data_IF_715825567293
#
_entry.id   IF_715825567293
#
_cell.length_a   1.000
_cell.length_b   1.000
_cell.length_c   1.000
_cell.angle_alpha   90.00
_cell.angle_beta   90.00
_cell.angle_gamma   90.00
#
_symmetry.space_group_name_H-M   'P 1'
#
loop_
_entity.id
_entity.type
_entity.pdbx_description
1 polymer ?
2 polymer ?
3 non-polymer ?
4 water ?
#
# COMPACT_ATOMS: atom_id res chain seq x y z
N UNK A 4 15.06 -27.25 -26.27
CA UNK A 4 13.81 -26.75 -25.61
C UNK A 4 13.40 -25.34 -26.01
N UNK A 5 12.21 -24.94 -25.57
CA UNK A 5 11.68 -23.61 -25.87
C UNK A 5 12.03 -22.66 -24.74
N UNK A 7 9.80 -20.75 -23.40
CA UNK A 7 8.68 -21.03 -22.50
C UNK A 7 9.02 -22.12 -21.49
N UNK A 8 9.55 -23.24 -21.97
CA UNK A 8 9.92 -24.34 -21.06
C UNK A 8 10.94 -23.90 -20.02
N UNK A 9 12.00 -23.24 -20.46
CA UNK A 9 13.05 -22.86 -19.52
C UNK A 9 12.51 -21.85 -18.52
N UNK A 10 11.70 -20.89 -18.98
CA UNK A 10 11.10 -19.92 -18.07
C UNK A 10 10.21 -20.56 -17.01
N UNK A 11 9.35 -21.50 -17.42
CA UNK A 11 8.44 -22.13 -16.50
C UNK A 11 9.17 -22.97 -15.49
N UNK A 13 12.23 -22.61 -14.43
CA UNK A 13 12.93 -21.71 -13.52
C UNK A 13 11.98 -21.12 -12.48
N UNK A 14 10.81 -20.67 -12.93
CA UNK A 14 9.77 -20.16 -12.03
C UNK A 14 9.38 -21.24 -11.01
N UNK A 15 9.19 -22.46 -11.48
CA UNK A 15 8.77 -23.55 -10.61
C UNK A 15 9.83 -23.84 -9.55
N UNK A 16 11.10 -23.82 -9.95
CA UNK A 16 12.21 -24.02 -9.02
C UNK A 16 12.17 -22.95 -7.95
N UNK A 17 11.98 -21.71 -8.36
CA UNK A 17 11.89 -20.61 -7.41
C UNK A 17 10.74 -20.75 -6.41
N UNK A 18 9.58 -21.12 -6.93
CA UNK A 18 8.40 -21.40 -6.11
C UNK A 18 8.65 -22.52 -5.12
N UNK A 19 9.23 -23.61 -5.61
CA UNK A 19 9.52 -24.77 -4.77
C UNK A 19 10.47 -24.39 -3.63
N UNK A 20 11.57 -23.73 -3.95
CA UNK A 20 12.55 -23.41 -2.94
C UNK A 20 12.01 -22.42 -1.89
N UNK A 21 11.16 -21.49 -2.33
CA UNK A 21 10.52 -20.55 -1.40
C UNK A 21 9.57 -21.30 -0.46
N UNK A 22 8.75 -22.18 -1.01
CA UNK A 22 7.79 -22.90 -0.21
C UNK A 22 8.47 -23.88 0.75
N UNK A 23 9.60 -24.47 0.34
CA UNK A 23 10.43 -25.30 1.23
C UNK A 23 10.90 -24.46 2.42
N UNK A 24 11.33 -23.23 2.13
CA UNK A 24 11.75 -22.28 3.18
C UNK A 24 10.59 -21.94 4.11
N UNK A 25 9.40 -21.70 3.56
CA UNK A 25 8.21 -21.50 4.38
C UNK A 25 7.93 -22.74 5.28
N UNK A 26 8.13 -23.95 4.75
CA UNK A 26 7.90 -25.18 5.54
C UNK A 26 9.03 -25.49 6.54
N UNK A 27 10.13 -24.77 6.45
CA UNK A 27 11.28 -24.99 7.34
C UNK A 27 11.75 -26.45 7.35
N UNK A 28 11.76 -27.06 6.18
CA UNK A 28 12.33 -28.39 6.00
C UNK A 28 13.60 -28.23 5.15
N UNK A 29 14.73 -28.82 5.58
CA UNK A 29 15.97 -28.67 4.84
C UNK A 29 15.95 -29.38 3.49
N UNK A 30 16.74 -28.89 2.54
CA UNK A 30 16.93 -29.53 1.24
C UNK A 30 18.42 -29.82 1.06
N UNK A 31 18.71 -30.95 0.42
CA UNK A 31 20.08 -31.40 0.21
C UNK A 31 20.67 -30.73 -1.02
N UNK A 32 21.89 -30.20 -0.88
CA UNK A 32 22.57 -29.47 -1.96
C UNK A 32 21.61 -28.69 -2.85
N UNK A 34 22.07 -26.03 -4.40
CA UNK A 34 22.73 -24.83 -4.88
C UNK A 34 21.76 -23.64 -4.88
N UNK A 35 21.65 -22.96 -3.73
CA UNK A 35 20.78 -21.78 -3.70
C UNK A 35 21.34 -20.66 -4.56
N UNK A 36 20.61 -20.32 -5.62
CA UNK A 36 20.97 -19.20 -6.49
C UNK A 36 20.71 -17.90 -5.76
N UNK A 37 21.23 -16.81 -6.29
CA UNK A 37 21.07 -15.55 -5.60
C UNK A 37 19.63 -15.06 -5.66
N UNK A 38 18.93 -15.35 -6.78
CA UNK A 38 17.51 -15.03 -6.87
C UNK A 38 16.71 -15.77 -5.79
N UNK A 39 17.07 -17.01 -5.51
CA UNK A 39 16.44 -17.76 -4.41
C UNK A 39 16.62 -17.05 -3.08
N UNK A 40 17.86 -16.60 -2.83
CA UNK A 40 18.19 -15.96 -1.56
C UNK A 40 17.48 -14.63 -1.36
N UNK A 41 17.40 -13.81 -2.41
CA UNK A 41 16.70 -12.53 -2.20
C UNK A 41 15.21 -12.77 -2.16
N UNK A 42 14.70 -13.74 -2.92
CA UNK A 42 13.27 -14.02 -2.89
C UNK A 42 12.87 -14.49 -1.49
N UNK A 43 13.67 -15.38 -0.91
CA UNK A 43 13.49 -15.86 0.46
C UNK A 43 13.31 -14.71 1.44
N UNK A 44 14.27 -13.78 1.43
CA UNK A 44 14.24 -12.59 2.26
C UNK A 44 13.02 -11.69 2.04
N UNK A 45 12.82 -11.27 0.79
CA UNK A 45 11.80 -10.27 0.48
C UNK A 45 10.40 -10.86 0.54
N UNK A 46 10.21 -12.05 -0.03
CA UNK A 46 8.90 -12.69 0.02
C UNK A 46 8.50 -13.07 1.44
N UNK A 47 9.46 -13.54 2.25
CA UNK A 47 9.10 -13.93 3.62
C UNK A 47 8.69 -12.71 4.46
N UNK A 48 9.34 -11.56 4.24
CA UNK A 48 8.95 -10.34 4.96
C UNK A 48 7.57 -9.88 4.54
N UNK A 49 7.25 -10.00 3.25
CA UNK A 49 5.90 -9.70 2.77
C UNK A 49 4.89 -10.68 3.38
N UNK A 50 5.26 -11.96 3.42
CA UNK A 50 4.38 -12.97 3.97
C UNK A 50 4.06 -12.65 5.45
N UNK A 51 5.07 -12.28 6.23
CA UNK A 51 4.82 -11.94 7.63
C UNK A 51 3.89 -10.73 7.73
N UNK A 52 4.09 -9.73 6.87
CA UNK A 52 3.23 -8.55 6.86
C UNK A 52 1.78 -8.90 6.51
N UNK A 53 1.61 -9.79 5.52
CA UNK A 53 0.27 -10.25 5.15
C UNK A 53 -0.38 -10.98 6.32
N UNK A 54 0.37 -11.87 6.94
CA UNK A 54 -0.19 -12.66 8.05
C UNK A 54 -0.60 -11.80 9.24
N UNK A 55 0.03 -10.63 9.38
CA UNK A 55 -0.28 -9.69 10.45
C UNK A 55 -1.42 -8.75 10.05
N UNK A 56 -1.25 -8.05 8.93
CA UNK A 56 -2.24 -7.07 8.45
C UNK A 56 -3.59 -7.67 8.09
N UNK A 57 -3.58 -8.86 7.48
CA UNK A 57 -4.82 -9.50 7.01
C UNK A 57 -5.29 -10.64 7.93
N UNK A 58 -4.85 -10.64 9.18
CA UNK A 58 -5.17 -11.74 10.11
C UNK A 58 -6.68 -12.01 10.18
N UNK A 59 -7.50 -10.96 10.15
CA UNK A 59 -8.95 -11.12 10.31
C UNK A 59 -9.56 -11.79 9.09
N UNK A 60 -9.04 -11.48 7.90
CA UNK A 60 -9.50 -12.16 6.68
C UNK A 60 -9.04 -13.61 6.67
N UNK A 61 -7.77 -13.84 7.00
CA UNK A 61 -7.19 -15.17 6.90
C UNK A 61 -7.81 -16.13 7.92
N UNK A 62 -8.09 -15.62 9.12
CA UNK A 62 -8.74 -16.43 10.16
C UNK A 62 -10.17 -16.82 9.77
N UNK A 63 -10.76 -16.12 8.80
CA UNK A 63 -12.08 -16.48 8.28
C UNK A 63 -12.02 -17.68 7.33
N UNK A 64 -10.90 -17.85 6.63
CA UNK A 64 -10.73 -19.00 5.73
C UNK A 64 -10.39 -20.27 6.50
N UNK A 65 -10.98 -21.38 6.07
CA UNK A 65 -10.63 -22.70 6.59
C UNK A 65 -10.19 -23.51 5.38
N UNK A 66 -8.88 -23.57 5.19
CA UNK A 66 -8.33 -24.10 3.95
C UNK A 66 -8.17 -25.61 4.09
N UNK A 67 -9.29 -26.32 4.04
CA UNK A 67 -9.35 -27.74 4.32
C UNK A 67 -8.96 -28.60 3.12
N UNK A 68 -8.61 -27.98 1.99
CA UNK A 68 -8.18 -28.72 0.82
C UNK A 68 -7.35 -27.86 -0.10
N UNK A 69 -6.61 -28.52 -0.98
CA UNK A 69 -5.82 -27.83 -1.98
C UNK A 69 -6.78 -27.07 -2.92
N UNK A 70 -7.94 -27.65 -3.23
CA UNK A 70 -8.93 -26.96 -4.06
C UNK A 70 -9.36 -25.62 -3.49
N UNK A 71 -9.63 -25.58 -2.20
CA UNK A 71 -9.97 -24.31 -1.56
C UNK A 71 -8.81 -23.33 -1.67
N UNK A 72 -7.59 -23.80 -1.42
CA UNK A 72 -6.41 -22.94 -1.55
C UNK A 72 -6.25 -22.37 -2.96
N UNK A 73 -6.44 -23.23 -3.96
CA UNK A 73 -6.34 -22.85 -5.36
C UNK A 73 -7.34 -21.75 -5.70
N UNK A 74 -8.58 -21.88 -5.22
CA UNK A 74 -9.63 -20.91 -5.53
C UNK A 74 -9.32 -19.58 -4.86
N UNK A 75 -8.96 -19.63 -3.58
CA UNK A 75 -8.58 -18.41 -2.86
C UNK A 75 -7.47 -17.69 -3.59
N UNK A 76 -6.42 -18.43 -3.93
CA UNK A 76 -5.27 -17.87 -4.66
C UNK A 76 -5.74 -17.23 -5.98
N UNK A 77 -6.51 -17.98 -6.77
CA UNK A 77 -6.99 -17.49 -8.07
C UNK A 77 -7.76 -16.19 -7.95
N UNK A 78 -8.69 -16.14 -7.00
CA UNK A 78 -9.58 -15.01 -6.89
C UNK A 78 -8.85 -13.77 -6.41
N UNK A 79 -7.98 -13.94 -5.43
CA UNK A 79 -7.20 -12.82 -4.90
C UNK A 79 -6.25 -12.32 -5.96
N UNK A 81 -6.46 -12.59 -9.25
CA UNK A 81 -7.24 -11.91 -10.30
C UNK A 81 -7.49 -10.46 -9.92
N UNK A 82 -7.95 -10.22 -8.69
CA UNK A 82 -8.17 -8.84 -8.23
C UNK A 82 -6.85 -8.05 -8.22
N UNK A 83 -5.80 -8.64 -7.66
CA UNK A 83 -4.53 -7.92 -7.54
C UNK A 83 -4.04 -7.42 -8.89
N UNK A 84 -4.16 -8.28 -9.91
CA UNK A 84 -3.58 -7.99 -11.21
C UNK A 84 -4.57 -7.45 -12.23
N UNK A 85 -5.81 -7.17 -11.80
CA UNK A 85 -6.90 -6.77 -12.72
C UNK A 85 -6.58 -5.48 -13.49
N UNK A 86 -5.72 -4.64 -12.91
CA UNK A 86 -5.37 -3.37 -13.53
C UNK A 86 -4.34 -3.47 -14.67
N UNK A 87 -3.79 -4.67 -14.87
CA UNK A 87 -2.86 -4.96 -15.97
C UNK A 87 -1.43 -4.51 -15.72
N UNK A 88 -1.15 -4.07 -14.50
CA UNK A 88 0.18 -3.58 -14.14
C UNK A 88 0.98 -4.75 -13.63
N UNK A 89 2.26 -4.78 -13.98
CA UNK A 89 3.16 -5.78 -13.43
C UNK A 89 4.40 -5.04 -12.96
N UNK A 90 4.92 -5.44 -11.81
CA UNK A 90 6.23 -5.00 -11.34
C UNK A 90 6.79 -6.08 -10.42
N UNK A 91 8.02 -5.91 -9.98
CA UNK A 91 8.67 -6.95 -9.20
C UNK A 91 8.03 -7.13 -7.83
N UNK A 92 7.52 -6.04 -7.25
CA UNK A 92 6.84 -6.11 -5.95
C UNK A 92 5.61 -7.01 -6.02
N UNK A 93 4.88 -6.88 -7.12
CA UNK A 93 3.72 -7.71 -7.36
C UNK A 93 4.12 -9.18 -7.54
N UNK A 94 5.18 -9.42 -8.30
CA UNK A 94 5.67 -10.78 -8.47
C UNK A 94 6.05 -11.38 -7.10
N UNK A 95 6.69 -10.60 -6.25
CA UNK A 95 7.03 -11.07 -4.90
C UNK A 95 5.79 -11.48 -4.11
N UNK A 96 4.73 -10.67 -4.19
CA UNK A 96 3.51 -10.99 -3.48
C UNK A 96 2.83 -12.30 -3.94
N UNK A 97 3.09 -12.75 -5.17
CA UNK A 97 2.53 -14.02 -5.67
C UNK A 97 3.12 -15.15 -4.86
N UNK A 98 4.44 -15.16 -4.76
CA UNK A 98 5.12 -16.15 -3.95
C UNK A 98 4.66 -16.08 -2.50
N UNK A 99 4.63 -14.86 -1.93
CA UNK A 99 4.25 -14.65 -0.52
C UNK A 99 2.85 -15.18 -0.20
N UNK A 100 1.90 -14.93 -1.08
CA UNK A 100 0.55 -15.35 -0.84
C UNK A 100 0.42 -16.87 -1.00
N UNK A 101 1.17 -17.47 -1.93
CA UNK A 101 1.25 -18.93 -1.99
C UNK A 101 1.76 -19.52 -0.67
N UNK A 102 2.78 -18.89 -0.06
CA UNK A 102 3.29 -19.34 1.23
C UNK A 102 2.28 -19.19 2.34
N UNK A 103 1.55 -18.08 2.34
CA UNK A 103 0.49 -17.86 3.33
C UNK A 103 -0.49 -19.04 3.25
N UNK A 104 -0.91 -19.37 2.02
CA UNK A 104 -1.88 -20.43 1.82
C UNK A 104 -1.34 -21.83 2.11
N UNK A 105 -0.07 -22.08 1.75
CA UNK A 105 0.58 -23.35 2.14
C UNK A 105 0.59 -23.56 3.66
N UNK A 106 1.00 -22.54 4.41
CA UNK A 106 0.99 -22.61 5.86
C UNK A 106 -0.41 -22.96 6.38
N UNK A 107 -1.44 -22.30 5.84
CA UNK A 107 -2.82 -22.56 6.25
C UNK A 107 -3.27 -23.98 5.92
N UNK A 108 -2.96 -24.43 4.72
CA UNK A 108 -3.19 -25.83 4.32
C UNK A 108 -2.56 -26.82 5.29
N UNK A 109 -1.28 -26.62 5.58
CA UNK A 109 -0.57 -27.52 6.48
C UNK A 109 -1.35 -27.66 7.78
N UNK A 110 -1.87 -26.55 8.30
CA UNK A 110 -2.63 -26.54 9.56
C UNK A 110 -4.07 -27.01 9.38
N UNK A 111 -4.71 -26.54 8.32
CA UNK A 111 -6.10 -26.88 8.02
C UNK A 111 -6.16 -27.94 6.92
N UNK A 118 0.09 -33.99 -1.71
CA UNK A 118 1.16 -33.10 -1.29
C UNK A 118 0.77 -31.66 -1.54
N UNK A 119 0.48 -30.93 -0.47
CA UNK A 119 0.18 -29.51 -0.57
C UNK A 119 1.34 -28.75 -1.19
N UNK A 120 2.55 -29.09 -0.78
CA UNK A 120 3.74 -28.42 -1.29
C UNK A 120 3.83 -28.52 -2.81
N UNK A 121 3.70 -29.75 -3.32
CA UNK A 121 3.75 -29.98 -4.76
C UNK A 121 2.68 -29.17 -5.49
N UNK A 122 1.44 -29.27 -5.02
CA UNK A 122 0.31 -28.64 -5.70
C UNK A 122 0.36 -27.11 -5.63
N UNK A 123 0.71 -26.57 -4.46
CA UNK A 123 0.85 -25.12 -4.34
C UNK A 123 1.99 -24.60 -5.23
N UNK A 124 3.15 -25.27 -5.22
CA UNK A 124 4.27 -24.81 -6.06
C UNK A 124 3.85 -24.81 -7.55
N UNK A 125 3.01 -25.76 -7.93
CA UNK A 125 2.54 -25.87 -9.32
C UNK A 125 1.59 -24.73 -9.68
N UNK A 126 0.57 -24.48 -8.87
CA UNK A 126 -0.39 -23.42 -9.25
C UNK A 126 0.18 -22.00 -9.12
N UNK A 127 1.14 -21.84 -8.20
CA UNK A 127 1.90 -20.60 -8.09
C UNK A 127 2.73 -20.41 -9.36
N UNK A 128 3.44 -21.46 -9.78
CA UNK A 128 4.32 -21.34 -10.96
C UNK A 128 3.51 -21.00 -12.19
N UNK A 129 2.39 -21.71 -12.36
CA UNK A 129 1.52 -21.49 -13.53
C UNK A 129 1.04 -20.05 -13.57
N UNK A 130 0.56 -19.54 -12.43
CA UNK A 130 0.09 -18.14 -12.41
C UNK A 130 1.22 -17.16 -12.78
N UNK A 131 2.40 -17.32 -12.19
CA UNK A 131 3.52 -16.42 -12.47
C UNK A 131 3.89 -16.47 -13.95
N UNK A 133 2.08 -17.55 -16.57
CA UNK A 133 1.03 -17.15 -17.48
C UNK A 133 0.70 -15.66 -17.45
N UNK A 134 0.91 -15.02 -16.31
CA UNK A 134 0.53 -13.63 -16.12
C UNK A 134 1.69 -12.66 -16.11
N UNK A 135 2.91 -13.14 -15.88
CA UNK A 135 4.11 -12.28 -15.76
C UNK A 135 5.37 -12.80 -16.46
N UNK A 136 5.34 -13.98 -17.08
CA UNK A 136 6.54 -14.61 -17.64
C UNK A 136 7.23 -13.78 -18.70
N UNK A 137 6.45 -13.20 -19.60
CA UNK A 137 7.03 -12.33 -20.63
C UNK A 137 7.55 -11.03 -20.03
N UNK A 138 6.83 -10.46 -19.06
CA UNK A 138 7.32 -9.25 -18.38
C UNK A 138 8.67 -9.54 -17.72
N UNK A 139 8.78 -10.68 -17.06
CA UNK A 139 10.04 -11.05 -16.39
C UNK A 139 11.16 -11.07 -17.43
N UNK A 140 10.89 -11.70 -18.57
CA UNK A 140 11.89 -11.79 -19.66
C UNK A 140 12.34 -10.41 -20.09
N UNK A 141 11.36 -9.52 -20.28
CA UNK A 141 11.61 -8.17 -20.75
C UNK A 141 12.27 -7.23 -19.73
N UNK A 142 12.27 -7.61 -18.47
CA UNK A 142 12.77 -6.74 -17.41
C UNK A 142 14.00 -7.34 -16.71
N UNK A 143 14.79 -8.05 -17.48
CA UNK A 143 16.12 -8.47 -17.06
C UNK A 143 16.18 -9.83 -16.39
N UNK A 144 15.04 -10.53 -16.29
CA UNK A 144 14.98 -11.88 -15.72
C UNK A 144 15.33 -11.95 -14.25
N UNK A 145 15.49 -13.17 -13.74
CA UNK A 145 15.65 -13.40 -12.31
C UNK A 145 17.06 -13.10 -11.77
N UNK A 146 18.09 -13.52 -12.49
CA UNK A 146 19.45 -13.48 -11.96
C UNK A 146 20.14 -12.17 -12.32
N UNK A 147 19.39 -11.23 -12.89
CA UNK A 147 19.88 -9.89 -13.19
C UNK A 147 18.85 -8.85 -12.72
N UNK A 148 17.74 -8.69 -13.44
CA UNK A 148 16.79 -7.63 -13.07
C UNK A 148 16.22 -7.77 -11.65
N UNK A 149 15.78 -8.96 -11.31
CA UNK A 149 15.16 -9.21 -9.99
C UNK A 149 16.14 -8.92 -8.87
N UNK A 150 17.33 -9.50 -8.93
CA UNK A 150 18.27 -9.28 -7.82
C UNK A 150 18.74 -7.82 -7.73
N UNK A 151 18.87 -7.14 -8.87
CA UNK A 151 19.26 -5.72 -8.87
C UNK A 151 18.16 -4.85 -8.28
N UNK A 152 16.91 -5.26 -8.48
CA UNK A 152 15.76 -4.51 -7.96
C UNK A 152 15.79 -4.50 -6.43
N UNK A 153 16.12 -5.64 -5.81
CA UNK A 153 16.06 -5.76 -4.36
C UNK A 153 17.41 -5.73 -3.65
N UNK A 154 18.44 -5.30 -4.36
CA UNK A 154 19.74 -5.12 -3.74
C UNK A 154 20.24 -3.72 -4.01
N UNK A 155 20.83 -3.08 -3.01
CA UNK A 155 21.42 -1.76 -3.16
N UNK B 2 -16.04 -13.59 -2.26
CA UNK B 2 -15.49 -12.77 -3.36
C UNK B 2 -15.31 -11.31 -2.98
N UNK B 3 -16.18 -10.74 -2.15
CA UNK B 3 -15.83 -9.45 -1.52
C UNK B 3 -14.44 -9.58 -0.92
N UNK B 4 -14.16 -10.69 -0.24
CA UNK B 4 -12.82 -10.93 0.31
C UNK B 4 -11.74 -10.94 -0.74
N UNK B 5 -12.06 -11.40 -1.96
CA UNK B 5 -11.05 -11.44 -3.02
C UNK B 5 -10.70 -10.01 -3.44
N UNK B 6 -11.73 -9.18 -3.59
CA UNK B 6 -11.52 -7.77 -3.93
C UNK B 6 -10.76 -7.05 -2.82
N UNK B 7 -11.13 -7.34 -1.57
CA UNK B 7 -10.54 -6.62 -0.44
C UNK B 7 -9.11 -7.06 -0.13
N UNK B 8 -8.87 -8.37 -0.10
CA UNK B 8 -7.52 -8.91 0.07
C UNK B 8 -6.65 -8.56 -1.12
N UNK B 9 -7.20 -8.70 -2.33
CA UNK B 9 -6.47 -8.37 -3.55
C UNK B 9 -6.03 -6.93 -3.56
N UNK B 10 -6.89 -6.03 -3.10
CA UNK B 10 -6.53 -4.62 -2.95
C UNK B 10 -5.37 -4.42 -1.98
N UNK B 11 -5.42 -5.07 -0.83
CA UNK B 11 -4.40 -4.91 0.18
C UNK B 11 -3.07 -5.51 -0.30
N UNK B 12 -3.15 -6.63 -0.99
CA UNK B 12 -1.92 -7.26 -1.53
C UNK B 12 -1.31 -6.39 -2.61
N UNK B 13 -2.15 -5.79 -3.45
CA UNK B 13 -1.65 -4.86 -4.48
C UNK B 13 -0.95 -3.65 -3.85
N UNK B 14 -1.57 -3.13 -2.80
CA UNK B 14 -1.03 -2.01 -2.02
C UNK B 14 0.34 -2.38 -1.44
N UNK B 15 0.40 -3.54 -0.80
CA UNK B 15 1.67 -4.08 -0.26
C UNK B 15 2.71 -4.21 -1.37
N UNK B 16 2.31 -4.78 -2.51
CA UNK B 16 3.21 -5.01 -3.64
C UNK B 16 3.79 -3.72 -4.16
N UNK B 17 2.90 -2.76 -4.41
CA UNK B 17 3.32 -1.50 -5.00
C UNK B 17 4.09 -0.64 -4.00
N UNK B 18 3.79 -0.78 -2.71
CA UNK B 18 4.60 -0.14 -1.66
C UNK B 18 6.00 -0.73 -1.68
N UNK B 19 6.10 -2.05 -1.78
CA UNK B 19 7.42 -2.72 -1.86
C UNK B 19 8.21 -2.26 -3.07
N UNK B 20 7.52 -2.17 -4.23
CA UNK B 20 8.13 -1.68 -5.47
C UNK B 20 8.74 -0.29 -5.32
N UNK B 21 7.98 0.61 -4.69
CA UNK B 21 8.42 1.99 -4.46
C UNK B 21 9.55 2.08 -3.42
N UNK B 22 9.55 1.18 -2.42
CA UNK B 22 10.56 1.20 -1.35
C UNK B 22 11.94 0.93 -1.92
N UNK B 23 11.96 0.12 -2.98
CA UNK B 23 13.17 -0.19 -3.72
C UNK B 23 13.26 0.58 -5.06
N UNK B 24 12.83 1.84 -5.01
CA UNK B 24 12.91 2.84 -6.11
C UNK B 24 11.73 2.82 -7.11
N UNK C 3 -28.94 30.67 6.21
CA UNK C 3 -28.55 30.86 4.78
C UNK C 3 -27.38 31.83 4.70
N UNK C 4 -26.38 31.48 3.91
CA UNK C 4 -25.15 32.26 3.83
C UNK C 4 -24.02 31.69 4.67
N UNK C 5 -24.26 30.54 5.29
CA UNK C 5 -23.25 29.92 6.15
C UNK C 5 -22.92 28.44 5.89
N UNK C 7 -21.32 26.77 3.47
CA UNK C 7 -19.94 26.54 3.04
C UNK C 7 -18.93 26.94 4.13
N UNK C 8 -19.31 27.95 4.92
CA UNK C 8 -18.48 28.41 6.02
C UNK C 8 -18.39 27.31 7.08
N UNK C 9 -19.53 26.76 7.44
CA UNK C 9 -19.55 25.65 8.39
C UNK C 9 -18.75 24.45 7.85
N UNK C 10 -18.90 24.15 6.57
CA UNK C 10 -18.20 22.98 6.02
C UNK C 10 -16.70 23.19 6.11
N UNK C 11 -16.24 24.39 5.75
CA UNK C 11 -14.82 24.67 5.77
C UNK C 11 -14.27 24.58 7.20
N UNK C 13 -15.43 22.88 9.70
CA UNK C 13 -15.40 21.48 10.13
C UNK C 13 -14.22 20.73 9.55
N UNK C 14 -14.00 20.88 8.24
CA UNK C 14 -12.83 20.33 7.59
C UNK C 14 -11.55 20.80 8.28
N UNK C 15 -11.50 22.10 8.58
CA UNK C 15 -10.29 22.65 9.18
C UNK C 15 -10.06 22.05 10.57
N UNK C 16 -11.14 21.90 11.33
CA UNK C 16 -11.06 21.25 12.65
C UNK C 16 -10.53 19.81 12.54
N UNK C 17 -11.05 19.04 11.61
CA UNK C 17 -10.50 17.68 11.37
C UNK C 17 -9.03 17.70 11.00
N UNK C 18 -8.65 18.63 10.15
CA UNK C 18 -7.26 18.76 9.68
C UNK C 18 -6.35 19.15 10.85
N UNK C 19 -6.78 20.13 11.62
CA UNK C 19 -6.00 20.54 12.79
C UNK C 19 -5.82 19.42 13.80
N UNK C 20 -6.91 18.74 14.12
CA UNK C 20 -6.83 17.65 15.10
C UNK C 20 -6.01 16.47 14.60
N UNK C 21 -6.02 16.21 13.29
CA UNK C 21 -5.14 15.19 12.75
C UNK C 21 -3.67 15.62 12.91
N UNK C 22 -3.36 16.84 12.54
CA UNK C 22 -1.98 17.31 12.58
C UNK C 22 -1.49 17.44 14.02
N UNK C 23 -2.37 17.84 14.91
CA UNK C 23 -2.04 17.81 16.34
C UNK C 23 -1.75 16.38 16.84
N UNK C 24 -2.54 15.41 16.40
CA UNK C 24 -2.27 14.00 16.70
C UNK C 24 -0.90 13.55 16.20
N UNK C 25 -0.56 13.92 14.96
CA UNK C 25 0.77 13.62 14.36
C UNK C 25 1.93 14.15 15.21
N UNK C 26 1.81 15.37 15.71
CA UNK C 26 2.86 15.98 16.52
C UNK C 26 2.67 15.75 18.02
N UNK C 27 1.63 15.03 18.40
CA UNK C 27 1.26 14.80 19.81
C UNK C 27 1.04 16.13 20.54
N UNK C 28 0.29 17.02 19.91
CA UNK C 28 -0.13 18.27 20.56
C UNK C 28 -1.53 18.09 21.12
N UNK C 29 -1.70 18.23 22.45
CA UNK C 29 -3.01 18.21 23.08
C UNK C 29 -3.97 19.21 22.44
N UNK C 30 -5.15 18.73 22.08
CA UNK C 30 -6.20 19.57 21.49
C UNK C 30 -6.99 20.23 22.60
N UNK C 31 -7.46 21.45 22.35
CA UNK C 31 -8.28 22.17 23.32
C UNK C 31 -9.62 21.46 23.45
N UNK C 32 -10.21 21.08 22.32
CA UNK C 32 -11.44 20.28 22.30
C UNK C 32 -11.12 18.83 22.62
N UNK C 35 -12.29 13.63 21.61
CA UNK C 35 -12.38 13.58 20.15
C UNK C 35 -13.63 12.86 19.67
N UNK C 36 -14.20 13.33 18.56
CA UNK C 36 -15.35 12.68 17.93
C UNK C 36 -14.95 11.38 17.26
N UNK C 37 -15.94 10.57 16.87
CA UNK C 37 -15.68 9.31 16.20
C UNK C 37 -15.00 9.53 14.84
N UNK C 38 -15.45 10.54 14.09
CA UNK C 38 -14.83 10.87 12.81
C UNK C 38 -13.35 11.15 13.00
N UNK C 39 -13.00 11.95 14.01
CA UNK C 39 -11.58 12.23 14.34
C UNK C 39 -10.79 10.97 14.66
N UNK C 40 -11.41 10.07 15.43
CA UNK C 40 -10.72 8.84 15.86
C UNK C 40 -10.44 7.95 14.66
N UNK C 41 -11.44 7.82 13.80
CA UNK C 41 -11.33 7.00 12.60
C UNK C 41 -10.29 7.61 11.67
N UNK C 42 -10.42 8.91 11.45
CA UNK C 42 -9.49 9.62 10.58
C UNK C 42 -8.07 9.50 11.11
N UNK C 43 -7.91 9.67 12.41
CA UNK C 43 -6.59 9.54 13.03
C UNK C 43 -5.97 8.16 12.81
N UNK C 44 -6.76 7.09 12.96
CA UNK C 44 -6.29 5.73 12.70
C UNK C 44 -5.90 5.49 11.24
N UNK C 45 -6.84 5.76 10.35
CA UNK C 45 -6.66 5.42 8.95
C UNK C 45 -5.61 6.31 8.32
N UNK C 46 -5.68 7.62 8.55
CA UNK C 46 -4.68 8.54 7.95
C UNK C 46 -3.28 8.29 8.49
N UNK C 47 -3.15 8.04 9.80
CA UNK C 47 -1.83 7.79 10.35
C UNK C 47 -1.23 6.51 9.79
N UNK C 48 -2.04 5.48 9.59
CA UNK C 48 -1.59 4.28 8.86
C UNK C 48 -0.96 4.64 7.51
N UNK C 49 -1.64 5.49 6.77
CA UNK C 49 -1.17 5.91 5.45
C UNK C 49 0.13 6.72 5.61
N UNK C 50 0.15 7.61 6.58
CA UNK C 50 1.34 8.46 6.76
C UNK C 50 2.59 7.60 6.98
N UNK C 51 2.47 6.63 7.87
CA UNK C 51 3.60 5.70 8.14
C UNK C 51 4.03 4.90 6.91
N UNK C 52 3.03 4.45 6.15
CA UNK C 52 3.24 3.74 4.90
C UNK C 52 4.01 4.59 3.88
N UNK C 53 3.65 5.86 3.78
CA UNK C 53 4.33 6.83 2.92
C UNK C 53 5.77 7.06 3.38
N UNK C 54 5.95 7.32 4.68
CA UNK C 54 7.28 7.60 5.22
C UNK C 54 8.20 6.38 5.07
N UNK C 55 7.63 5.18 5.11
CA UNK C 55 8.44 3.95 5.01
C UNK C 55 8.78 3.65 3.55
N UNK C 56 7.80 3.76 2.67
CA UNK C 56 7.93 3.20 1.32
C UNK C 56 8.26 4.21 0.22
N UNK C 57 8.07 5.49 0.50
CA UNK C 57 8.38 6.53 -0.46
C UNK C 57 9.55 7.37 0.04
N UNK C 58 10.37 6.79 0.91
CA UNK C 58 11.50 7.50 1.54
C UNK C 58 12.42 8.10 0.49
N UNK C 59 12.64 7.37 -0.59
CA UNK C 59 13.63 7.79 -1.58
C UNK C 59 13.14 9.02 -2.36
N UNK C 60 11.82 9.16 -2.52
CA UNK C 60 11.22 10.38 -3.08
C UNK C 60 11.09 11.50 -2.07
N UNK C 61 10.76 11.19 -0.83
CA UNK C 61 10.70 12.23 0.21
C UNK C 61 12.08 12.84 0.45
N UNK C 62 13.11 12.01 0.32
CA UNK C 62 14.49 12.45 0.44
C UNK C 62 14.92 13.38 -0.70
N UNK C 63 14.17 13.40 -1.79
CA UNK C 63 14.44 14.26 -2.96
C UNK C 63 14.04 15.72 -2.79
N UNK C 64 13.35 16.07 -1.71
CA UNK C 64 13.05 17.48 -1.50
C UNK C 64 13.25 17.89 -0.05
N UNK C 65 13.32 19.20 0.17
CA UNK C 65 13.64 19.78 1.46
C UNK C 65 12.57 20.84 1.72
N UNK C 66 11.91 20.74 2.86
CA UNK C 66 10.82 21.63 3.17
C UNK C 66 11.32 22.72 4.11
N UNK C 67 11.93 23.75 3.54
CA UNK C 67 12.68 24.74 4.33
C UNK C 67 11.83 25.90 4.82
N UNK C 68 10.60 25.97 4.33
CA UNK C 68 9.67 27.05 4.67
C UNK C 68 8.24 26.60 4.51
N UNK C 69 7.31 27.34 5.09
CA UNK C 69 5.88 27.12 4.90
C UNK C 69 5.52 27.35 3.42
N UNK C 70 6.14 28.35 2.80
CA UNK C 70 5.87 28.62 1.38
C UNK C 70 6.22 27.39 0.52
N UNK C 71 7.36 26.79 0.78
CA UNK C 71 7.77 25.57 0.09
C UNK C 71 6.83 24.40 0.38
N UNK C 72 6.43 24.27 1.63
CA UNK C 72 5.46 23.23 2.01
C UNK C 72 4.19 23.37 1.20
N UNK C 73 3.69 24.60 1.07
CA UNK C 73 2.45 24.86 0.35
C UNK C 73 2.54 24.48 -1.12
N UNK C 74 3.65 24.87 -1.74
CA UNK C 74 3.91 24.53 -3.14
C UNK C 74 3.98 23.02 -3.37
N UNK C 75 4.73 22.32 -2.52
CA UNK C 75 4.91 20.88 -2.65
C UNK C 75 3.57 20.17 -2.44
N UNK C 76 2.86 20.57 -1.40
CA UNK C 76 1.53 20.02 -1.12
C UNK C 76 0.63 20.14 -2.35
N UNK C 77 0.54 21.35 -2.89
CA UNK C 77 -0.34 21.61 -4.03
C UNK C 77 0.07 20.80 -5.25
N UNK C 78 1.39 20.70 -5.51
CA UNK C 78 1.91 19.93 -6.66
C UNK C 78 1.55 18.43 -6.57
N UNK C 79 1.80 17.86 -5.42
CA UNK C 79 1.58 16.44 -5.21
C UNK C 79 0.07 16.18 -5.28
N UNK C 81 -2.26 18.01 -6.67
CA UNK C 81 -2.76 18.25 -8.02
C UNK C 81 -2.56 17.01 -8.89
N UNK C 82 -1.39 16.38 -8.81
CA UNK C 82 -1.11 15.15 -9.52
C UNK C 82 -2.03 14.01 -9.06
N UNK C 83 -2.17 13.81 -7.76
CA UNK C 83 -3.04 12.73 -7.28
C UNK C 83 -4.46 12.83 -7.84
N UNK C 84 -5.03 14.04 -7.83
CA UNK C 84 -6.43 14.26 -8.20
C UNK C 84 -6.68 14.66 -9.66
N UNK C 85 -5.64 14.60 -10.49
CA UNK C 85 -5.71 15.05 -11.91
C UNK C 85 -6.66 14.22 -12.79
N UNK C 86 -6.96 12.99 -12.38
CA UNK C 86 -7.92 12.15 -13.10
C UNK C 86 -9.38 12.48 -12.76
N UNK C 87 -9.57 13.41 -11.83
CA UNK C 87 -10.88 13.96 -11.50
C UNK C 87 -11.72 13.06 -10.64
N UNK C 88 -11.14 11.95 -10.17
CA UNK C 88 -11.86 11.00 -9.36
C UNK C 88 -11.71 11.37 -7.87
N UNK C 89 -12.78 11.14 -7.12
CA UNK C 89 -12.78 11.39 -5.68
C UNK C 89 -13.39 10.16 -5.00
N UNK C 90 -12.79 9.76 -3.88
CA UNK C 90 -13.37 8.76 -2.97
C UNK C 90 -12.82 9.01 -1.56
N UNK C 91 -13.37 8.33 -0.57
CA UNK C 91 -12.91 8.55 0.79
C UNK C 91 -11.44 8.18 1.02
N UNK C 92 -10.94 7.17 0.33
CA UNK C 92 -9.52 6.82 0.42
C UNK C 92 -8.65 8.01 0.01
N UNK C 93 -9.03 8.69 -1.08
CA UNK C 93 -8.27 9.84 -1.55
C UNK C 93 -8.30 10.98 -0.57
N UNK C 94 -9.48 11.22 0.02
CA UNK C 94 -9.59 12.24 1.07
C UNK C 94 -8.67 11.92 2.26
N UNK C 95 -8.64 10.65 2.67
CA UNK C 95 -7.71 10.23 3.71
C UNK C 95 -6.27 10.59 3.36
N UNK C 96 -5.86 10.34 2.12
CA UNK C 96 -4.48 10.65 1.72
C UNK C 96 -4.14 12.13 1.74
N UNK C 97 -5.14 13.01 1.60
CA UNK C 97 -4.89 14.45 1.71
C UNK C 97 -4.39 14.79 3.11
N UNK C 98 -5.12 14.30 4.11
CA UNK C 98 -4.73 14.48 5.52
C UNK C 98 -3.36 13.86 5.80
N UNK C 99 -3.20 12.63 5.32
CA UNK C 99 -1.96 11.86 5.57
C UNK C 99 -0.74 12.57 4.97
N UNK C 100 -0.85 13.05 3.74
CA UNK C 100 0.29 13.75 3.15
C UNK C 100 0.53 15.10 3.81
N UNK C 101 -0.51 15.76 4.29
CA UNK C 101 -0.29 16.97 5.09
C UNK C 101 0.58 16.67 6.30
N UNK C 102 0.29 15.56 6.96
CA UNK C 102 1.09 15.08 8.09
C UNK C 102 2.55 14.76 7.74
N UNK C 103 2.73 14.08 6.61
CA UNK C 103 4.07 13.76 6.09
C UNK C 103 4.85 15.06 5.91
N UNK C 104 4.25 16.04 5.25
CA UNK C 104 4.92 17.33 5.03
C UNK C 104 5.18 18.10 6.31
N UNK C 105 4.23 18.07 7.23
CA UNK C 105 4.40 18.75 8.50
C UNK C 105 5.59 18.16 9.25
N UNK C 106 5.70 16.83 9.29
CA UNK C 106 6.86 16.20 9.94
C UNK C 106 8.17 16.63 9.29
N UNK C 107 8.18 16.70 7.96
CA UNK C 107 9.37 17.15 7.22
C UNK C 107 9.72 18.60 7.58
N UNK C 108 8.70 19.43 7.62
CA UNK C 108 8.86 20.85 7.90
C UNK C 108 9.42 21.05 9.28
N UNK C 109 8.90 20.32 10.27
CA UNK C 109 9.46 20.43 11.60
C UNK C 109 10.95 20.15 11.61
N UNK C 110 11.38 19.16 10.84
CA UNK C 110 12.79 18.81 10.77
C UNK C 110 13.62 19.77 9.93
N UNK C 111 13.02 20.28 8.86
CA UNK C 111 13.79 20.98 7.82
C UNK C 111 13.58 22.49 7.77
N UNK C 112 12.57 23.01 8.45
CA UNK C 112 12.29 24.46 8.37
C UNK C 112 13.43 25.32 8.93
N UNK C 113 13.74 26.40 8.22
CA UNK C 113 14.83 27.31 8.64
C UNK C 113 14.35 28.17 9.79
N UNK C 114 13.25 28.89 9.59
CA UNK C 114 12.74 29.83 10.60
C UNK C 114 12.11 29.05 11.76
N UNK C 115 12.27 29.56 12.97
CA UNK C 115 11.48 29.05 14.09
C UNK C 115 10.00 29.26 13.76
N UNK C 116 9.19 28.23 13.96
CA UNK C 116 7.78 28.32 13.63
C UNK C 116 6.99 27.31 14.46
N UNK C 117 6.71 27.68 15.70
CA UNK C 117 5.92 26.85 16.61
C UNK C 117 4.49 26.66 16.09
N UNK C 118 4.03 27.56 15.22
CA UNK C 118 2.69 27.51 14.63
C UNK C 118 2.60 26.75 13.30
N UNK C 119 3.67 26.07 12.90
CA UNK C 119 3.70 25.43 11.58
C UNK C 119 2.48 24.56 11.33
N UNK C 120 2.05 23.82 12.34
CA UNK C 120 0.94 22.90 12.11
C UNK C 120 -0.37 23.66 11.83
N UNK C 121 -0.50 24.88 12.33
CA UNK C 121 -1.70 25.67 12.06
C UNK C 121 -1.70 26.12 10.61
N UNK C 122 -0.53 26.50 10.10
CA UNK C 122 -0.42 26.94 8.71
C UNK C 122 -0.67 25.76 7.74
N UNK C 123 -0.11 24.60 8.05
CA UNK C 123 -0.36 23.41 7.24
C UNK C 123 -1.81 22.98 7.28
N UNK C 124 -2.43 22.98 8.47
CA UNK C 124 -3.87 22.67 8.57
C UNK C 124 -4.71 23.57 7.66
N UNK C 125 -4.30 24.83 7.49
CA UNK C 125 -5.05 25.78 6.66
C UNK C 125 -5.00 25.39 5.20
N UNK C 126 -3.82 25.11 4.66
CA UNK C 126 -3.77 24.77 3.24
C UNK C 126 -4.29 23.36 2.94
N UNK C 127 -4.24 22.45 3.91
CA UNK C 127 -4.88 21.14 3.83
C UNK C 127 -6.41 21.31 3.77
N UNK C 128 -6.94 22.16 4.64
CA UNK C 128 -8.39 22.40 4.66
C UNK C 128 -8.88 23.04 3.36
N UNK C 129 -8.14 24.03 2.88
CA UNK C 129 -8.49 24.70 1.63
C UNK C 129 -8.55 23.67 0.49
N UNK C 130 -7.55 22.79 0.42
CA UNK C 130 -7.55 21.80 -0.68
C UNK C 130 -8.73 20.86 -0.62
N UNK C 131 -9.05 20.39 0.57
CA UNK C 131 -10.16 19.50 0.74
C UNK C 131 -11.46 20.20 0.32
N UNK C 133 -11.97 22.90 -1.59
CA UNK C 133 -11.99 23.36 -2.99
C UNK C 133 -12.13 22.23 -3.98
N UNK C 134 -11.54 21.08 -3.66
CA UNK C 134 -11.54 19.95 -4.59
C UNK C 134 -12.50 18.83 -4.27
N UNK C 135 -12.94 18.72 -3.03
CA UNK C 135 -13.84 17.62 -2.63
C UNK C 135 -15.03 18.07 -1.81
N UNK C 136 -15.18 19.38 -1.61
CA UNK C 136 -16.22 19.90 -0.72
C UNK C 136 -17.63 19.50 -1.11
N UNK C 137 -17.95 19.63 -2.39
CA UNK C 137 -19.25 19.21 -2.90
C UNK C 137 -19.44 17.70 -2.80
N UNK C 138 -18.40 16.95 -3.15
CA UNK C 138 -18.46 15.49 -3.16
C UNK C 138 -18.74 15.01 -1.73
N UNK C 139 -18.06 15.61 -0.75
CA UNK C 139 -18.32 15.29 0.65
C UNK C 139 -19.81 15.44 0.99
N UNK C 140 -20.40 16.56 0.60
CA UNK C 140 -21.83 16.83 0.85
C UNK C 140 -22.73 15.82 0.15
N UNK C 141 -22.36 15.43 -1.07
CA UNK C 141 -23.14 14.47 -1.86
C UNK C 141 -22.97 13.03 -1.41
N UNK C 142 -21.93 12.74 -0.62
CA UNK C 142 -21.61 11.37 -0.25
C UNK C 142 -21.72 11.06 1.24
N UNK C 143 -22.67 11.71 1.90
CA UNK C 143 -23.01 11.37 3.27
C UNK C 143 -22.35 12.19 4.36
N UNK C 144 -21.44 13.09 3.99
CA UNK C 144 -20.72 13.89 4.99
C UNK C 144 -19.80 13.06 5.85
N UNK C 145 -19.29 13.66 6.92
CA UNK C 145 -18.32 12.98 7.78
C UNK C 145 -18.91 11.85 8.62
N UNK C 146 -20.19 11.96 9.00
CA UNK C 146 -20.84 10.93 9.83
C UNK C 146 -21.48 9.76 9.06
N UNK C 147 -22.42 10.07 8.17
CA UNK C 147 -23.12 9.04 7.40
C UNK C 147 -22.27 8.48 6.24
N UNK C 148 -21.22 9.19 5.86
CA UNK C 148 -20.37 8.79 4.76
C UNK C 148 -19.05 8.21 5.23
N UNK C 149 -18.19 9.08 5.74
CA UNK C 149 -16.83 8.72 6.16
C UNK C 149 -16.77 7.64 7.26
N UNK C 150 -17.43 7.87 8.39
CA UNK C 150 -17.35 6.93 9.52
C UNK C 150 -17.82 5.54 9.10
N UNK C 151 -18.92 5.50 8.35
CA UNK C 151 -19.50 4.24 7.91
C UNK C 151 -18.57 3.51 6.95
N UNK C 152 -17.89 4.27 6.11
CA UNK C 152 -16.90 3.72 5.17
C UNK C 152 -15.82 2.90 5.88
N UNK C 153 -15.26 3.43 6.97
CA UNK C 153 -14.07 2.86 7.58
C UNK C 153 -14.30 2.10 8.90
N UNK C 154 -15.53 2.13 9.41
CA UNK C 154 -15.92 1.34 10.57
C UNK C 154 -16.63 0.06 10.13
N UNK D 3 9.08 13.63 -12.33
CA UNK D 3 9.80 14.13 -11.11
C UNK D 3 9.23 13.50 -9.82
N UNK D 4 9.85 13.85 -8.69
CA UNK D 4 9.47 13.29 -7.41
C UNK D 4 8.03 13.66 -7.07
N UNK D 5 7.60 14.86 -7.44
CA UNK D 5 6.21 15.28 -7.19
C UNK D 5 5.20 14.42 -7.94
N UNK D 6 5.47 14.12 -9.21
CA UNK D 6 4.56 13.27 -9.97
C UNK D 6 4.56 11.79 -9.50
N UNK D 7 5.71 11.28 -9.10
CA UNK D 7 5.79 9.91 -8.58
C UNK D 7 5.09 9.78 -7.23
N UNK D 8 5.27 10.78 -6.37
CA UNK D 8 4.59 10.73 -5.06
C UNK D 8 3.09 10.85 -5.24
N UNK D 9 2.65 11.81 -6.05
CA UNK D 9 1.21 11.93 -6.35
C UNK D 9 0.59 10.66 -6.92
N UNK D 10 1.29 10.04 -7.88
CA UNK D 10 0.86 8.76 -8.45
C UNK D 10 0.74 7.64 -7.39
N UNK D 11 1.74 7.52 -6.50
CA UNK D 11 1.68 6.50 -5.45
C UNK D 11 0.60 6.78 -4.45
N UNK D 12 0.44 8.04 -4.05
CA UNK D 12 -0.67 8.39 -3.14
C UNK D 12 -2.01 8.00 -3.76
N UNK D 13 -2.20 8.27 -5.05
CA UNK D 13 -3.43 7.88 -5.71
C UNK D 13 -3.62 6.37 -5.64
N UNK D 14 -2.57 5.60 -5.89
CA UNK D 14 -2.65 4.14 -5.82
C UNK D 14 -3.01 3.67 -4.43
N UNK D 15 -2.34 4.24 -3.43
CA UNK D 15 -2.58 3.91 -2.03
C UNK D 15 -4.04 4.20 -1.69
N UNK D 16 -4.50 5.39 -2.06
CA UNK D 16 -5.87 5.82 -1.76
C UNK D 16 -6.90 4.90 -2.36
N UNK D 17 -6.72 4.56 -3.62
CA UNK D 17 -7.68 3.71 -4.30
C UNK D 17 -7.69 2.28 -3.78
N UNK D 18 -6.51 1.77 -3.40
CA UNK D 18 -6.42 0.43 -2.78
C UNK D 18 -7.10 0.44 -1.41
N UNK D 19 -6.82 1.48 -0.64
CA UNK D 19 -7.48 1.69 0.65
C UNK D 19 -8.99 1.75 0.46
N UNK D 20 -9.44 2.51 -0.52
CA UNK D 20 -10.86 2.59 -0.79
C UNK D 20 -11.47 1.24 -1.10
N UNK D 21 -10.76 0.42 -1.88
CA UNK D 21 -11.25 -0.89 -2.31
C UNK D 21 -11.25 -1.92 -1.19
N UNK D 22 -10.40 -1.71 -0.20
CA UNK D 22 -10.34 -2.62 0.94
C UNK D 22 -11.56 -2.50 1.84
N UNK D 23 -12.24 -1.37 1.78
CA UNK D 23 -13.40 -1.10 2.62
C UNK D 23 -14.66 -0.97 1.78
N UNK D 24 -15.09 -2.09 1.22
CA UNK D 24 -16.20 -2.08 0.28
C UNK D 24 -17.51 -1.72 0.95
#
# INVERSE_FOLDING_TARGET
GPLGSXAESELXHIHSLAEHYLQYVLQVPAFESAPSQACRVLQRVAFSVQKEVEKNLKSYLDDFHVESIDTARIIFNQVXEKEFEDGIINWGRIVTIFAFGGVLLKKLKQEQIALDVSAYKQVSSFVAEFIXNNTGEWIRQNGGWEDGFIKKFEPKS
EEEWAREIGAQLRRIADDLNAQYERR
GPLGSXAESELXHIHSLAEHYLQYVLQVPAFESAPSQACRVLQRVAFSVQKEVEKNLKSYLDDFHVESIDTARIIFNQVXEKEFEDGIINWGRIVTIFAFGGVLLKKLKQEQIALDVSAYKQVSSFVAEFIXNNTGEWIRQNGGWEDGFIKKFEPKS
EEEWAREIGAQLRRIADDLNAQYERR
#
